data_IF_418222869810
#
_entry.id   IF_418222869810
#
_cell.length_a   1.000
_cell.length_b   1.000
_cell.length_c   1.000
_cell.angle_alpha   90.00
_cell.angle_beta   90.00
_cell.angle_gamma   90.00
#
_symmetry.space_group_name_H-M   'P 1'
#
loop_
_entity.id
_entity.type
_entity.pdbx_description
1 polymer ?
#
# COMPACT_ATOMS: atom_id res chain seq x y z
N UNK A 1 -6.45 28.80 26.81
CA UNK A 1 -6.78 27.44 25.59
C UNK A 1 -8.10 27.61 24.78
N UNK A 2 -8.11 28.54 23.68
CA UNK A 2 -9.22 28.36 22.65
C UNK A 2 -9.22 27.09 22.12
N UNK A 3 -10.55 26.35 21.96
CA UNK A 3 -10.98 25.31 21.49
C UNK A 3 -10.78 25.59 19.96
N UNK A 4 -9.79 24.49 19.59
CA UNK A 4 -9.27 23.87 18.30
C UNK A 4 -10.37 24.21 17.32
N UNK A 5 -10.47 24.88 16.60
CA UNK A 5 -11.83 24.76 15.72
C UNK A 5 -11.54 23.65 14.80
N UNK A 6 -12.65 21.97 14.97
CA UNK A 6 -12.05 21.29 14.16
C UNK A 6 -12.72 21.58 12.57
N UNK A 7 -11.56 22.18 11.52
CA UNK A 7 -11.81 22.65 10.37
C UNK A 7 -12.29 21.75 8.81
N UNK A 8 -12.94 20.41 9.68
CA UNK A 8 -13.56 19.74 9.00
C UNK A 8 -14.80 19.86 9.52
N UNK A 9 -15.70 20.55 8.44
CA UNK A 9 -17.33 19.62 8.79
C UNK A 9 -17.68 18.36 8.85
N UNK A 10 -18.60 17.70 9.51
CA UNK A 10 -18.93 16.45 9.96
C UNK A 10 -18.66 15.85 8.30
N UNK A 11 -18.35 14.88 8.59
CA UNK A 11 -17.88 13.34 7.45
C UNK A 11 -18.68 13.00 6.80
N UNK A 12 -19.25 13.40 5.36
CA UNK A 12 -20.45 12.76 5.07
C UNK A 12 -20.17 10.88 4.98
N UNK A 13 -21.64 10.98 5.90
CA UNK A 13 -21.41 9.17 6.25
C UNK A 13 -21.63 8.76 4.72
N UNK A 14 -22.13 8.84 3.63
CA UNK A 14 -22.29 7.81 2.76
C UNK A 14 -20.33 7.61 1.70
N UNK A 15 -20.10 8.75 1.94
CA UNK A 15 -18.56 8.84 1.40
C UNK A 15 -17.70 8.05 2.46
N UNK A 16 -18.07 7.99 3.58
CA UNK A 16 -17.36 7.08 4.79
C UNK A 16 -17.78 5.98 4.51
N UNK A 17 -18.93 5.42 4.21
CA UNK A 17 -19.60 4.23 3.56
C UNK A 17 -18.49 3.66 2.88
N UNK A 18 -18.76 4.32 1.63
CA UNK A 18 -18.07 4.25 0.47
C UNK A 18 -16.21 3.23 0.46
N UNK A 19 -15.78 4.30 1.27
CA UNK A 19 -14.85 4.50 1.94
C UNK A 19 -14.54 2.87 2.68
N UNK A 20 -14.93 2.64 3.41
CA UNK A 20 -15.04 1.31 3.70
C UNK A 20 -15.63 0.29 2.99
N UNK A 21 -16.16 -0.06 2.10
CA UNK A 21 -16.84 -0.84 1.07
C UNK A 21 -15.44 -1.11 0.19
N UNK A 22 -14.81 -0.10 -0.15
CA UNK A 22 -13.57 -0.26 -0.99
C UNK A 22 -12.34 -0.51 -0.28
N UNK A 23 -11.96 -0.76 1.04
CA UNK A 23 -10.80 -1.13 1.91
C UNK A 23 -11.79 -2.84 2.67
N UNK A 24 -12.90 -2.88 2.73
CA UNK A 24 -13.06 -3.93 2.59
C UNK A 24 -12.97 -5.05 1.20
N UNK A 25 -13.00 -4.62 0.01
CA UNK A 25 -12.70 -5.21 -0.50
C UNK A 25 -11.17 -5.33 -0.92
N UNK A 26 -10.37 -4.32 -0.57
CA UNK A 26 -9.32 -5.14 -0.42
C UNK A 26 -8.27 -5.81 0.78
N UNK A 27 -8.89 -5.82 1.67
CA UNK A 27 -8.59 -6.70 2.99
C UNK A 27 -9.26 -8.27 2.59
N UNK A 28 -9.97 -8.12 2.06
CA UNK A 28 -11.27 -9.56 2.53
C UNK A 28 -10.88 -9.76 0.90
N UNK A 29 -10.05 -9.75 -0.14
CA UNK A 29 -10.12 -10.06 -1.22
C UNK A 29 -9.82 -11.59 -1.74
N UNK A 30 -9.43 -11.93 -0.61
CA UNK A 30 -9.18 -13.66 -1.14
C UNK A 30 -10.04 -14.67 -0.13
N UNK A 31 -10.92 -13.77 0.81
CA UNK A 31 -11.61 -14.29 1.26
C UNK A 31 -13.48 -14.08 1.03
N UNK A 32 -13.76 -13.14 -0.34
CA UNK A 32 -14.68 -12.92 -0.73
C UNK A 32 -14.76 -13.73 -2.09
N UNK A 33 -15.85 -14.27 -2.87
CA UNK A 33 -16.00 -14.59 -4.04
C UNK A 33 -15.44 -13.85 -5.08
N UNK A 34 -15.10 -14.11 -6.28
CA UNK A 34 -14.72 -13.52 -7.07
C UNK A 34 -15.75 -12.17 -7.86
N UNK A 35 -16.77 -12.74 -8.10
CA UNK A 35 -17.94 -11.74 -8.31
C UNK A 35 -18.64 -10.46 -7.51
N UNK A 36 -17.55 -10.50 -5.98
CA UNK A 36 -18.02 -9.45 -4.79
C UNK A 36 -16.66 -8.50 -5.19
N UNK A 37 -15.38 -9.36 -5.35
CA UNK A 37 -14.78 -8.65 -5.63
C UNK A 37 -14.54 -7.82 -6.77
N UNK A 38 -15.16 -8.06 -7.38
CA UNK A 38 -15.73 -7.11 -9.01
C UNK A 38 -16.73 -6.00 -8.39
N UNK A 39 -17.33 -6.48 -7.69
CA UNK A 39 -18.77 -5.76 -7.56
C UNK A 39 -18.70 -4.55 -6.31
N UNK A 40 -18.33 -4.88 -5.39
CA UNK A 40 -17.57 -3.87 -4.28
C UNK A 40 -16.80 -2.53 -4.74
N UNK A 41 -15.97 -2.57 -5.23
CA UNK A 41 -15.34 -1.36 -5.98
C UNK A 41 -16.07 -0.18 -6.83
N UNK A 42 -16.64 -1.14 -7.72
CA UNK A 42 -18.09 -0.43 -8.43
C UNK A 42 -18.70 0.22 -7.56
N UNK A 43 -19.84 -0.45 -6.60
CA UNK A 43 -20.94 -0.01 -5.53
C UNK A 43 -19.94 1.09 -4.49
N UNK A 44 -18.65 0.84 -4.12
CA UNK A 44 -18.07 2.28 -3.86
C UNK A 44 -17.93 3.15 -4.61
N UNK A 45 -17.56 3.16 -5.76
CA UNK A 45 -17.64 4.65 -6.62
C UNK A 45 -19.32 4.90 -6.97
N UNK A 46 -20.09 4.20 -7.22
CA UNK A 46 -21.15 4.63 -6.88
C UNK A 46 -21.52 5.22 -5.81
N UNK A 47 -21.50 4.85 -4.39
CA UNK A 47 -21.43 5.32 -3.06
C UNK A 47 -21.27 6.99 -3.04
N UNK A 48 -19.74 6.80 -3.06
CA UNK A 48 -18.89 8.35 -3.33
C UNK A 48 -19.49 9.03 -4.35
N UNK A 49 -20.02 8.92 -5.75
CA UNK A 49 -20.81 9.39 -6.65
C UNK A 49 -22.10 10.18 -6.79
N UNK A 50 -22.91 8.93 -5.32
CA UNK A 50 -23.97 10.33 -5.59
C UNK A 50 -24.76 11.58 -4.76
N UNK A 51 -23.64 12.04 -4.16
CA UNK A 51 -23.53 13.38 -3.34
C UNK A 51 -22.70 14.11 -4.39
N UNK A 52 -22.01 13.97 -5.68
CA UNK A 52 -21.44 14.97 -6.04
C UNK A 52 -22.89 15.81 -7.21
N UNK A 53 -22.32 17.70 -6.89
CA UNK A 53 -23.48 18.22 -7.72
C UNK A 53 -23.32 18.02 -9.13
N UNK A 54 -22.52 16.88 -9.69
CA UNK A 54 -22.32 17.13 -11.20
C UNK A 54 -21.55 15.19 -10.99
N UNK A 55 -22.47 14.58 -11.60
CA UNK A 55 -21.61 12.95 -11.16
C UNK A 55 -20.69 13.08 -12.36
N UNK A 56 -21.18 13.47 -13.87
CA UNK A 56 -20.00 13.43 -15.05
C UNK A 56 -19.13 14.03 -14.77
N UNK A 57 -18.86 15.18 -13.89
CA UNK A 57 -17.95 16.06 -13.89
C UNK A 57 -16.57 15.91 -13.33
N UNK A 58 -15.52 14.77 -13.65
CA UNK A 58 -14.69 14.58 -12.49
C UNK A 58 -13.91 15.36 -12.47
N UNK A 59 -13.47 16.35 -10.99
CA UNK A 59 -12.73 17.19 -10.70
C UNK A 59 -10.76 16.91 -10.61
N UNK A 60 -10.69 16.60 -12.11
CA UNK A 60 -9.15 16.53 -12.67
C UNK A 60 -8.42 17.64 -12.04
N UNK A 61 -7.46 16.71 -10.97
CA UNK A 61 -6.03 17.93 -10.54
C UNK A 61 -4.86 17.51 -11.66
N UNK A 62 -3.72 18.06 -10.72
CA UNK A 62 -2.52 18.13 -11.25
C UNK A 62 -1.98 16.75 -11.13
N UNK A 63 -1.97 16.25 -10.13
CA UNK A 63 -2.00 14.79 -10.16
C UNK A 63 -2.53 13.67 -11.08
N UNK A 64 -3.74 14.10 -11.45
CA UNK A 64 -4.74 13.03 -11.83
C UNK A 64 -3.84 12.94 -13.38
N UNK A 65 -3.15 13.93 -14.27
CA UNK A 65 -2.97 14.05 -15.23
C UNK A 65 -1.83 13.33 -16.42
N UNK A 66 -1.42 12.14 -14.80
CA UNK A 66 -0.08 11.63 -15.59
C UNK A 66 -0.36 10.02 -14.91
N UNK A 67 -1.41 10.01 -14.08
CA UNK A 67 -2.01 8.61 -13.88
C UNK A 67 -3.20 8.37 -15.06
N UNK A 68 -4.16 9.27 -15.65
CA UNK A 68 -5.01 9.50 -16.59
C UNK A 68 -3.87 8.72 -18.11
N UNK A 69 -2.90 9.77 -18.57
CA UNK A 69 -2.05 8.91 -19.32
C UNK A 69 -1.20 7.80 -19.16
N UNK A 70 -0.98 7.02 -18.20
CA UNK A 70 -0.29 6.00 -17.99
C UNK A 70 -1.58 4.86 -18.12
N UNK A 71 -3.03 5.54 -17.77
CA UNK A 71 -3.72 4.80 -17.89
C UNK A 71 -4.51 3.87 -19.26
N UNK A 72 -4.17 5.43 -19.95
CA UNK A 72 -4.70 5.06 -21.76
C UNK A 72 -3.06 4.79 -22.39
N UNK A 73 -2.13 4.82 -22.01
CA UNK A 73 -0.90 3.91 -22.34
C UNK A 73 -1.04 2.77 -22.27
N UNK A 74 -1.50 2.10 -20.93
CA UNK A 74 -1.84 0.70 -20.31
C UNK A 74 -2.87 0.29 -21.22
N UNK A 75 -4.00 0.86 -21.25
CA UNK A 75 -5.25 0.32 -22.34
C UNK A 75 -4.65 0.45 -23.58
N UNK A 76 -3.91 0.97 -24.33
CA UNK A 76 -3.26 0.73 -25.89
C UNK A 76 -2.45 -0.34 -25.57
N UNK A 77 -1.72 -0.51 -24.68
CA UNK A 77 -1.19 -1.69 -24.62
C UNK A 77 -1.55 -3.44 -24.78
N UNK A 78 -3.09 -2.91 -24.39
CA UNK A 78 -4.08 -3.95 -24.17
C UNK A 78 -4.63 -4.74 -25.14
N UNK A 79 -4.24 -3.57 -26.23
CA UNK A 79 -4.79 -3.91 -27.64
C UNK A 79 -4.24 -5.02 -28.72
N UNK A 80 -2.98 -4.91 -28.57
CA UNK A 80 -1.88 -5.91 -29.21
C UNK A 80 -1.28 -6.51 -28.06
N UNK A 81 -1.66 -7.01 -26.75
CA UNK A 81 -1.33 -7.43 -25.96
C UNK A 81 -1.54 -9.02 -26.59
N UNK A 82 -0.60 -10.23 -26.08
CA UNK A 82 -1.27 -12.01 -26.07
C UNK A 82 -1.85 -11.82 -24.88
N UNK A 83 -2.08 -11.28 -23.98
CA UNK A 83 -2.49 -11.02 -22.74
C UNK A 83 -3.98 -10.61 -22.54
N UNK A 84 -4.39 -10.28 -23.87
CA UNK A 84 -5.46 -8.86 -23.95
C UNK A 84 -6.72 -8.93 -22.50
N UNK A 85 -7.37 -9.99 -22.58
CA UNK A 85 -8.42 -10.09 -21.76
C UNK A 85 -7.94 -9.96 -20.14
N UNK A 86 -7.02 -10.44 -19.67
CA UNK A 86 -6.13 -10.01 -18.43
C UNK A 86 -5.75 -8.66 -17.98
N UNK A 87 -5.22 -8.19 -19.53
CA UNK A 87 -4.53 -6.69 -18.90
C UNK A 87 -5.94 -5.83 -18.97
N UNK A 88 -7.05 -6.28 -19.60
CA UNK A 88 -8.12 -5.42 -19.70
C UNK A 88 -8.51 -5.32 -18.17
N UNK A 89 -8.99 -6.78 -17.26
CA UNK A 89 -9.13 -6.61 -16.46
C UNK A 89 -8.49 -5.73 -14.92
N UNK A 90 -6.83 -5.78 -15.45
CA UNK A 90 -6.17 -4.51 -14.37
C UNK A 90 -6.27 -3.42 -15.00
N UNK A 91 -6.65 -3.38 -15.98
CA UNK A 91 -6.94 -1.74 -16.50
C UNK A 91 -7.80 -1.16 -15.92
N UNK A 92 -9.00 -2.23 -16.08
CA UNK A 92 -10.67 -1.93 -15.27
C UNK A 92 -10.76 -1.83 -13.89
N UNK A 93 -9.76 -2.48 -13.17
CA UNK A 93 -9.87 -2.58 -11.83
C UNK A 93 -8.68 -1.08 -11.09
N UNK A 94 -7.76 -0.46 -12.30
CA UNK A 94 -7.15 0.85 -11.55
C UNK A 94 -7.94 1.46 -12.28
N UNK A 95 -9.17 1.97 -13.30
CA UNK A 95 -9.99 2.61 -13.49
C UNK A 95 -10.41 3.41 -12.60
N UNK A 96 -11.35 1.84 -12.24
CA UNK A 96 -12.03 2.47 -10.70
C UNK A 96 -11.71 2.39 -9.38
N UNK A 97 -10.48 2.48 -9.24
CA UNK A 97 -10.10 2.61 -8.01
C UNK A 97 -9.63 4.12 -8.16
N UNK A 98 -9.06 4.53 -9.36
CA UNK A 98 -8.88 5.98 -9.95
C UNK A 98 -10.17 6.85 -9.54
N UNK A 99 -11.00 6.72 -10.70
CA UNK A 99 -12.34 7.08 -10.12
C UNK A 99 -12.35 7.00 -8.74
N UNK A 100 -12.83 5.91 -7.95
CA UNK A 100 -13.47 6.27 -6.13
C UNK A 100 -12.20 7.31 -5.81
N UNK A 101 -10.92 7.09 -6.12
CA UNK A 101 -9.65 7.94 -5.47
C UNK A 101 -10.32 9.78 -5.92
N UNK A 102 -10.88 10.03 -7.10
CA UNK A 102 -10.97 11.26 -7.60
C UNK A 102 -12.42 11.79 -6.76
N UNK A 103 -13.45 10.88 -6.78
CA UNK A 103 -14.84 11.47 -6.19
C UNK A 103 -14.50 11.62 -4.17
N UNK A 104 -13.61 10.72 -4.02
CA UNK A 104 -13.58 10.94 -2.65
C UNK A 104 -12.39 12.39 -1.96
N UNK A 105 -11.55 12.30 -3.56
CA UNK A 105 -10.53 13.52 -3.01
C UNK A 105 -11.40 15.08 -2.60
N UNK A 106 -12.16 15.32 -2.73
CA UNK A 106 -13.17 16.64 -2.40
C UNK A 106 -14.18 16.39 -1.19
N UNK A 107 -14.18 15.37 -0.36
CA UNK A 107 -15.23 15.09 0.50
C UNK A 107 -14.49 15.15 1.68
N UNK A 108 -15.52 15.27 2.53
CA UNK A 108 -15.18 14.92 4.28
C UNK A 108 -15.00 13.77 4.60
N UNK A 109 -13.79 12.98 4.64
CA UNK A 109 -13.24 11.31 5.11
C UNK A 109 -13.09 12.14 6.53
N UNK A 110 -13.77 10.93 7.40
CA UNK A 110 -13.16 11.52 9.06
C UNK A 110 -11.65 10.31 9.09
N UNK A 111 -11.10 10.62 8.86
CA UNK A 111 -9.54 10.31 8.99
C UNK A 111 -9.08 8.98 10.20
N UNK A 112 -9.47 9.50 11.06
CA UNK A 112 -9.19 8.67 12.68
C UNK A 112 -10.32 7.22 12.52
N UNK A 113 -11.32 7.67 11.90
CA UNK A 113 -12.57 6.23 11.51
C UNK A 113 -11.87 5.51 10.62
N UNK A 114 -11.26 5.89 9.81
CA UNK A 114 -10.56 5.18 9.08
C UNK A 114 -9.33 4.60 8.99
N UNK A 115 -8.77 5.08 9.81
CA UNK A 115 -7.46 4.68 10.47
C UNK A 115 -8.27 3.62 11.51
N UNK A 116 -8.84 3.29 12.28
CA UNK A 116 -9.18 2.77 13.39
C UNK A 116 -9.78 1.52 12.38
N UNK A 117 -10.78 1.87 11.03
CA UNK A 117 -11.06 0.44 10.78
C UNK A 117 -9.91 -0.40 9.86
N UNK A 118 -9.01 0.71 9.68
CA UNK A 118 -7.84 -0.22 9.13
C UNK A 118 -6.88 -1.10 10.44
N UNK A 119 -6.79 -0.16 10.98
CA UNK A 119 -6.42 -0.88 12.59
C UNK A 119 -6.96 -2.10 13.14
N UNK A 120 -8.38 -2.13 13.25
CA UNK A 120 -9.20 -3.44 13.18
C UNK A 120 -9.04 -4.47 12.31
N UNK A 121 -9.54 -4.42 10.86
CA UNK A 121 -8.70 -5.00 10.28
C UNK A 121 -7.74 -5.79 9.82
N UNK A 122 -6.26 -4.85 9.86
CA UNK A 122 -5.51 -5.72 9.80
C UNK A 122 -4.67 -6.31 10.71
N UNK A 123 -5.01 -5.73 12.07
CA UNK A 123 -5.09 -6.86 13.60
C UNK A 123 -5.57 -7.81 13.54
N UNK A 124 -6.31 -8.16 13.42
CA UNK A 124 -7.40 -9.68 13.06
C UNK A 124 -6.77 -10.57 12.05
N UNK A 125 -6.07 -9.72 10.88
CA UNK A 125 -5.28 -10.85 9.85
C UNK A 125 -3.96 -10.75 10.09
N UNK A 126 -3.46 -9.99 11.16
CA UNK A 126 -2.07 -10.35 11.72
C UNK A 126 -2.24 -11.56 13.09
N UNK A 127 -3.38 -11.59 13.58
CA UNK A 127 -3.30 -12.31 14.57
C UNK A 127 -3.31 -13.91 14.38
N UNK A 128 -4.31 -14.70 12.78
CA UNK A 128 -3.93 -15.44 12.60
C UNK A 128 -2.86 -15.78 11.85
N UNK A 129 -1.83 -14.78 10.99
CA UNK A 129 -0.13 -15.21 11.33
C UNK A 129 0.34 -15.42 12.42
N UNK A 130 0.55 -14.88 13.57
CA UNK A 130 0.97 -14.70 14.98
C UNK A 130 0.34 -15.93 15.70
N UNK A 131 -0.77 -16.67 15.54
CA UNK A 131 -1.82 -17.32 16.12
C UNK A 131 -0.82 -18.89 15.48
N UNK A 132 -0.90 -19.24 14.41
CA UNK A 132 -0.29 -20.28 13.27
C UNK A 132 1.22 -21.24 13.64
N UNK A 133 1.98 -20.25 14.36
CA UNK A 133 3.37 -20.88 15.12
C UNK A 133 2.62 -21.82 15.84
N UNK A 134 1.93 -21.10 16.96
CA UNK A 134 1.93 -22.08 18.30
C UNK A 134 0.25 -23.13 17.91
N UNK A 135 -0.35 -23.06 17.04
CA UNK A 135 -1.68 -23.54 17.09
C UNK A 135 -2.22 -23.15 15.36
N UNK A 136 -1.28 -24.12 14.34
CA UNK A 136 -1.28 -24.76 12.68
C UNK A 136 -3.06 -25.27 12.79
N UNK A 137 -3.29 -25.79 13.42
CA UNK A 137 -4.48 -26.93 13.04
C UNK A 137 -5.93 -25.85 12.86
N UNK A 138 -5.91 -24.97 14.36
CA UNK A 138 -6.58 -23.83 14.25
C UNK A 138 -6.76 -22.72 13.17
N UNK A 139 -6.14 -22.46 12.64
CA UNK A 139 -5.41 -21.72 11.64
C UNK A 139 -6.04 -22.17 9.88
N UNK A 140 -5.80 -23.34 10.08
CA UNK A 140 -5.84 -24.56 9.38
C UNK A 140 -7.60 -24.60 9.51
N UNK A 141 -8.27 -25.17 10.31
CA UNK A 141 -9.43 -25.31 10.34
C UNK A 141 -10.64 -24.01 9.73
N UNK A 142 -9.99 -22.67 9.95
CA UNK A 142 -10.46 -21.78 9.58
C UNK A 142 -10.19 -21.36 8.80
N UNK A 143 -9.24 -21.83 7.53
CA UNK A 143 -8.87 -21.76 6.28
C UNK A 143 -10.36 -22.30 5.63
N UNK A 144 -10.26 -23.47 6.02
CA UNK A 144 -11.55 -24.58 5.65
C UNK A 144 -13.20 -23.61 5.31
N UNK A 145 -13.18 -22.51 6.42
CA UNK A 145 -14.41 -22.16 5.70
C UNK A 145 -14.53 -20.84 4.30
N UNK A 146 -13.16 -20.72 3.64
CA UNK A 146 -13.11 -20.39 2.93
C UNK A 146 -12.86 -21.27 1.51
N UNK A 147 -13.23 -20.46 0.52
CA UNK A 147 -13.08 -21.39 -0.64
C UNK A 147 -11.67 -21.55 -1.88
N UNK A 148 -10.67 -21.59 -0.91
CA UNK A 148 -9.50 -22.20 -1.71
C UNK A 148 -9.12 -23.47 -2.78
N UNK A 149 -8.65 -23.38 -3.56
CA UNK A 149 -8.08 -24.23 -4.57
C UNK A 149 -7.45 -25.86 -3.81
N UNK A 150 -7.33 -26.88 -3.78
CA UNK A 150 -6.72 -28.09 -3.51
C UNK A 150 -5.05 -27.49 -3.17
N UNK A 151 -5.02 -26.95 -4.40
CA UNK A 151 -3.27 -26.44 -4.47
C UNK A 151 -2.96 -25.54 -3.86
N UNK A 152 -3.88 -24.26 -3.36
CA UNK A 152 -3.58 -23.20 -2.19
C UNK A 152 -3.76 -23.81 -1.16
N UNK A 153 -4.28 -24.83 -0.54
CA UNK A 153 -3.99 -25.88 0.80
C UNK A 153 -2.96 -26.27 0.72
N UNK A 154 -2.75 -27.28 -0.31
CA UNK A 154 -1.21 -27.65 -0.30
C UNK A 154 -0.44 -26.97 0.04
N UNK A 155 0.05 -25.62 -0.70
CA UNK A 155 0.94 -24.69 -0.96
C UNK A 155 0.90 -24.09 0.63
N UNK A 156 -0.08 -23.73 1.52
CA UNK A 156 -0.25 -22.75 2.56
C UNK A 156 0.35 -24.14 3.39
N UNK A 157 -0.10 -25.55 3.36
CA UNK A 157 0.67 -26.43 4.70
C UNK A 157 2.03 -26.63 4.22
N UNK A 158 2.56 -26.76 3.09
CA UNK A 158 4.02 -26.66 2.95
C UNK A 158 4.96 -25.69 3.69
N UNK A 159 4.18 -24.20 3.33
CA UNK A 159 4.56 -23.02 4.06
C UNK A 159 4.67 -23.30 5.53
N UNK A 160 3.66 -23.84 5.83
CA UNK A 160 3.60 -23.77 7.51
C UNK A 160 4.59 -25.29 7.86
N UNK A 161 5.02 -25.72 7.20
CA UNK A 161 6.16 -26.99 7.64
C UNK A 161 7.61 -26.47 7.53
N UNK A 162 7.80 -25.28 6.68
CA UNK A 162 8.76 -24.86 6.56
C UNK A 162 8.65 -23.22 7.23
N UNK A 163 8.06 -23.26 8.58
CA UNK A 163 8.34 -22.10 9.29
C UNK A 163 7.75 -20.86 8.54
N UNK A 164 6.73 -21.15 7.46
CA UNK A 164 6.76 -19.53 6.52
C UNK A 164 5.22 -19.54 6.87
N UNK A 165 4.85 -18.62 7.55
CA UNK A 165 3.23 -18.31 8.32
C UNK A 165 2.47 -17.74 7.16
N UNK A 166 1.34 -17.80 6.89
CA UNK A 166 0.82 -16.79 5.91
C UNK A 166 -1.32 -16.11 6.53
N UNK A 167 -1.23 -16.94 7.87
CA UNK A 167 -2.32 -16.64 8.23
C UNK A 167 -3.77 -17.30 7.48
N UNK A 168 -4.33 -16.34 7.04
CA UNK A 168 -5.76 -17.21 6.67
C UNK A 168 -5.40 -17.01 5.00
N UNK A 169 -4.22 -16.31 4.62
CA UNK A 169 -3.99 -16.23 2.94
C UNK A 169 -3.33 -17.30 2.23
N UNK A 170 -3.67 -17.65 1.45
CA UNK A 170 -3.19 -18.32 0.01
C UNK A 170 -2.03 -18.01 -0.26
N UNK A 171 -1.17 -17.21 0.17
CA UNK A 171 0.41 -16.49 -0.11
C UNK A 171 1.04 -15.83 0.88
N UNK A 172 2.29 -15.44 0.87
CA UNK A 172 2.85 -14.80 1.73
C UNK A 172 2.86 -13.60 1.84
N UNK A 173 2.79 -13.31 0.10
CA UNK A 173 2.76 -11.70 -0.10
C UNK A 173 1.53 -11.01 0.32
N UNK A 174 -0.12 -11.47 0.46
CA UNK A 174 -0.65 -10.65 1.24
C UNK A 174 -0.70 -10.28 2.48
N UNK A 175 -0.19 -11.62 3.42
CA UNK A 175 -0.26 -11.93 4.77
C UNK A 175 1.03 -10.38 4.87
N UNK A 176 1.97 -10.49 4.58
CA UNK A 176 3.49 -9.71 4.89
C UNK A 176 2.52 -8.05 4.69
N UNK A 177 2.02 -7.91 3.22
CA UNK A 177 1.69 -6.75 3.01
C UNK A 177 0.72 -6.03 4.37
N UNK A 178 -0.48 -6.67 4.50
CA UNK A 178 -2.01 -6.12 5.35
C UNK A 178 -0.62 -5.91 6.77
N UNK A 179 0.46 -6.71 7.25
CA UNK A 179 1.26 -6.30 8.32
C UNK A 179 2.15 -5.16 8.18
N UNK A 180 2.44 -5.25 6.81
CA UNK A 180 3.12 -3.98 6.54
C UNK A 180 1.75 -2.62 6.99
N UNK A 181 0.87 -2.46 6.27
CA UNK A 181 -0.11 -1.21 6.29
C UNK A 181 -0.46 -1.28 7.94
N UNK A 182 -0.44 -2.79 8.70
CA UNK A 182 -0.74 -2.54 10.13
C UNK A 182 0.48 -1.77 10.66
N UNK A 183 1.61 -1.63 10.14
CA UNK A 183 2.96 -0.77 10.66
C UNK A 183 2.62 0.52 10.41
N UNK A 184 2.24 0.77 9.27
CA UNK A 184 1.96 2.22 8.27
C UNK A 184 1.00 2.88 9.39
N UNK A 185 0.12 2.36 9.64
CA UNK A 185 -1.64 2.51 11.44
C UNK A 185 -0.72 3.26 12.10
N UNK A 186 0.31 1.78 12.96
CA UNK A 186 0.75 2.44 14.14
C UNK A 186 1.74 3.57 13.75
N UNK A 187 2.36 3.69 12.88
CA UNK A 187 3.45 5.21 12.76
C UNK A 187 2.06 6.58 12.68
N UNK A 188 0.91 6.10 12.00
CA UNK A 188 0.01 7.12 12.00
C UNK A 188 -0.54 7.93 13.34
N UNK A 189 -1.03 6.58 14.61
CA UNK A 189 -1.18 6.75 15.76
C UNK A 189 -0.09 7.27 16.61
N UNK A 190 1.28 7.08 16.37
CA UNK A 190 2.63 7.98 16.92
C UNK A 190 2.60 9.11 16.27
N UNK A 191 2.18 9.38 15.06
CA UNK A 191 2.45 10.61 14.82
C UNK A 191 1.55 12.16 14.98
N UNK A 192 0.38 11.65 15.57
CA UNK A 192 -1.21 11.75 16.06
C UNK A 192 -0.47 12.64 17.27
N UNK A 193 -0.07 12.34 18.10
CA UNK A 193 0.45 12.88 19.22
C UNK A 193 1.20 13.76 19.82
N UNK A 194 2.68 14.25 18.85
CA UNK A 194 3.51 14.87 18.95
C UNK A 194 3.26 16.03 19.54
N UNK A 195 1.85 17.23 19.38
CA UNK A 195 2.05 18.50 20.23
C UNK A 195 0.69 18.49 21.28
N UNK A 196 -0.39 17.88 21.17
CA UNK A 196 -1.36 17.63 22.22
C UNK A 196 -1.16 17.27 22.89
N UNK A 197 -1.17 16.70 24.46
CA UNK A 197 -0.98 16.03 25.33
C UNK A 197 -2.05 15.04 25.48
N UNK A 198 -2.49 14.54 23.99
CA UNK A 198 -3.31 13.24 23.50
C UNK A 198 -3.01 11.98 24.01
N UNK A 199 -4.06 11.52 23.80
CA UNK A 199 -4.65 9.92 24.82
C UNK A 199 -3.17 9.29 24.72
N UNK A 200 -2.56 8.96 25.90
CA UNK A 200 -1.19 8.05 26.14
C UNK A 200 -1.61 6.86 25.59
N UNK A 201 -3.20 6.14 25.80
CA UNK A 201 -3.87 5.15 25.20
C UNK A 201 -3.44 4.97 23.19
N UNK A 202 -3.47 5.98 22.70
CA UNK A 202 -3.27 5.98 21.30
C UNK A 202 -1.95 5.76 20.75
N UNK A 203 -0.98 6.33 21.68
CA UNK A 203 0.48 5.86 21.55
C UNK A 203 0.93 4.79 21.81
N UNK A 204 0.22 3.96 23.23
CA UNK A 204 0.41 3.06 23.44
C UNK A 204 0.34 1.73 22.23
N UNK A 205 -1.32 1.85 21.57
CA UNK A 205 -1.73 1.15 20.31
C UNK A 205 -0.57 1.07 19.55
N UNK A 206 -0.32 2.96 19.33
CA UNK A 206 0.69 2.62 17.83
C UNK A 206 1.52 1.89 17.71
N UNK A 207 2.29 2.16 19.03
CA UNK A 207 3.64 0.83 19.67
C UNK A 207 3.14 -0.55 19.08
N UNK A 208 2.05 -1.07 20.11
CA UNK A 208 1.73 -2.58 19.83
C UNK A 208 1.56 -2.57 18.02
N UNK A 209 1.32 -1.85 17.37
CA UNK A 209 0.46 -2.23 15.76
C UNK A 209 2.09 -2.07 14.84
N UNK A 210 3.26 -0.98 15.36
CA UNK A 210 4.34 -1.31 14.79
C UNK A 210 4.79 -2.45 14.91
N UNK A 211 5.17 -3.17 15.95
CA UNK A 211 5.52 -4.11 16.82
C UNK A 211 4.69 -5.97 16.12
N UNK A 212 3.41 -5.65 16.68
CA UNK A 212 2.32 -6.71 15.91
C UNK A 212 2.70 -6.94 14.39
N UNK A 213 2.44 -5.73 13.74
CA UNK A 213 3.10 -5.94 12.24
C UNK A 213 4.57 -6.31 11.84
N UNK A 214 5.60 -5.82 12.48
CA UNK A 214 6.76 -5.91 11.92
C UNK A 214 7.31 -7.66 11.59
N UNK A 215 6.43 -7.63 13.53
CA UNK A 215 6.63 -9.63 14.04
C UNK A 215 5.83 -10.11 12.78
N UNK A 216 4.52 -9.61 12.13
CA UNK A 216 3.81 -10.84 10.87
C UNK A 216 4.66 -10.23 10.10
N UNK A 217 5.52 -9.26 9.79
CA UNK A 217 6.20 -9.37 8.14
C UNK A 217 7.04 -10.55 8.31
N UNK A 218 8.24 -10.57 9.34
CA UNK A 218 9.14 -11.07 10.03
C UNK A 218 8.91 -12.99 9.64
N UNK A 219 7.21 -13.50 10.57
CA UNK A 219 6.68 -14.32 10.44
C UNK A 219 6.26 -14.66 8.62
N UNK A 220 6.41 -14.24 8.08
CA UNK A 220 5.75 -14.86 6.77
C UNK A 220 7.03 -14.90 5.76
N UNK A 221 8.52 -14.95 6.28
CA UNK A 221 9.66 -14.73 5.52
C UNK A 221 9.66 -14.03 4.43
N UNK A 222 8.98 -13.12 4.05
CA UNK A 222 9.23 -12.34 2.74
C UNK A 222 10.05 -11.16 2.73
N UNK A 223 11.44 -11.07 2.42
CA UNK A 223 12.14 -10.41 2.64
C UNK A 223 12.00 -9.29 1.67
N UNK A 224 11.18 -9.04 0.60
CA UNK A 224 11.10 -7.66 -0.33
C UNK A 224 10.29 -6.81 0.92
N UNK A 225 9.26 -7.34 1.03
CA UNK A 225 8.07 -6.54 2.38
C UNK A 225 8.27 -6.24 2.93
N UNK A 226 9.32 -7.11 3.71
CA UNK A 226 10.47 -6.65 5.20
C UNK A 226 11.64 -5.67 4.85
N UNK A 227 12.34 -5.51 3.70
CA UNK A 227 12.99 -4.25 3.14
C UNK A 227 11.75 -2.95 2.86
N UNK A 228 10.69 -3.50 1.67
CA UNK A 228 10.24 -2.45 1.79
C UNK A 228 9.37 -1.43 2.80
N UNK A 229 8.53 -2.18 3.98
CA UNK A 229 8.56 -1.66 5.12
C UNK A 229 9.17 -1.36 6.22
N UNK A 230 10.34 -1.41 6.17
CA UNK A 230 11.42 -0.57 6.52
C UNK A 230 11.73 0.57 6.14
N UNK A 231 12.35 0.43 4.90
CA UNK A 231 12.82 1.78 4.28
C UNK A 231 11.39 2.73 3.90
N UNK A 232 10.11 1.99 4.13
CA UNK A 232 8.83 3.38 3.98
C UNK A 232 8.73 3.83 5.54
N UNK A 233 9.17 3.22 6.42
CA UNK A 233 9.00 3.52 7.53
C UNK A 233 10.10 4.96 8.19
N UNK A 234 11.23 4.64 7.62
CA UNK A 234 12.00 5.34 7.77
C UNK A 234 11.73 6.57 7.02
N UNK A 235 11.52 6.47 5.48
CA UNK A 235 11.03 7.50 4.70
C UNK A 235 10.36 8.60 5.64
N UNK A 236 9.55 8.00 5.88
CA UNK A 236 7.96 8.73 6.60
C UNK A 236 8.28 9.42 7.85
N UNK A 237 9.53 8.62 8.84
CA UNK A 237 9.85 9.14 9.49
C UNK A 237 10.59 10.28 9.61
N UNK A 238 11.94 10.81 8.47
CA UNK A 238 12.65 11.67 8.21
C UNK A 238 11.81 12.69 7.70
N UNK A 239 10.62 12.50 6.83
CA UNK A 239 10.13 13.53 6.13
C UNK A 239 8.85 14.29 8.07
N UNK A 240 8.51 13.52 8.84
CA UNK A 240 7.93 13.82 9.76
C UNK A 240 8.42 14.29 10.71
N UNK A 241 9.64 14.39 10.63
CA UNK A 241 10.60 15.11 11.70
C UNK A 241 11.09 16.70 11.25
N UNK A 242 11.16 16.55 9.62
CA UNK A 242 11.32 17.82 8.65
C UNK A 242 10.30 18.65 8.85
N UNK A 243 8.88 18.16 8.81
CA UNK A 243 8.10 19.09 8.91
C UNK A 243 8.06 19.55 10.10
N UNK A 244 7.96 19.15 11.01
CA UNK A 244 8.03 19.26 12.68
C UNK A 244 9.38 20.23 12.97
N UNK A 245 10.11 20.44 12.35
CA UNK A 245 11.57 21.07 12.70
C UNK A 245 12.36 20.69 13.60
N UNK A 246 12.45 19.38 14.04
CA UNK A 246 13.10 18.91 14.67
C UNK A 246 14.59 18.33 14.23
N UNK A 247 15.83 18.39 15.38
CA UNK A 247 17.17 18.10 14.75
C UNK A 247 17.05 16.29 14.38
N UNK A 248 17.53 17.14 13.02
CA UNK A 248 18.00 15.05 12.19
C UNK A 248 18.89 14.46 12.96
N UNK A 249 19.58 14.64 13.24
CA UNK A 249 20.60 14.00 14.33
C UNK A 249 20.38 13.08 15.35
N UNK A 250 19.22 13.55 16.39
CA UNK A 250 18.53 12.63 17.61
C UNK A 250 18.02 11.69 16.68
N UNK A 251 17.63 11.86 15.79
CA UNK A 251 16.75 11.01 14.89
C UNK A 251 17.20 9.68 14.32
N UNK A 252 18.44 9.90 14.03
CA UNK A 252 19.20 8.81 13.39
C UNK A 252 19.62 8.49 14.96
N UNK A 253 19.98 8.97 15.46
CA UNK A 253 20.55 8.45 16.59
C UNK A 253 19.13 6.91 17.71
N UNK A 254 18.22 7.78 17.55
CA UNK A 254 16.90 6.89 18.11
C UNK A 254 16.50 5.90 16.98
N UNK A 255 16.62 6.06 15.81
CA UNK A 255 16.39 5.11 14.59
C UNK A 255 17.62 4.15 14.57
N UNK A 256 18.81 4.25 14.64
CA UNK A 256 19.89 3.32 15.37
C UNK A 256 19.83 2.18 16.27
N UNK A 257 19.47 2.95 17.71
CA UNK A 257 19.03 2.61 18.85
C UNK A 257 17.99 1.22 18.61
N UNK A 258 16.29 2.35 18.00
CA UNK A 258 15.52 0.90 17.64
C UNK A 258 15.82 -0.16 16.76
N UNK A 259 16.55 -0.08 15.66
CA UNK A 259 17.15 -1.13 14.79
C UNK A 259 17.89 -2.13 15.90
N UNK A 260 19.16 -1.55 16.33
CA UNK A 260 19.97 -2.59 17.12
C UNK A 260 19.52 -2.83 18.68
N UNK A 261 18.14 -2.34 19.04
CA UNK A 261 17.37 -3.01 19.95
C UNK A 261 16.35 -4.13 18.99
N UNK A 262 15.64 -4.37 18.22
CA UNK A 262 15.40 -5.00 17.39
C UNK A 262 16.26 -6.38 16.95
N UNK A 263 17.10 -5.62 16.29
CA UNK A 263 17.99 -6.83 15.91
C UNK A 263 18.06 -7.62 17.42
N UNK A 264 18.74 -7.27 18.51
CA UNK A 264 19.31 -8.06 19.68
C UNK A 264 17.97 -9.12 20.13
N UNK A 265 16.68 -8.28 19.71
CA UNK A 265 15.71 -8.89 20.24
C UNK A 265 15.37 -10.13 19.65
N UNK A 266 15.52 -9.96 17.89
CA UNK A 266 15.07 -10.82 17.06
C UNK A 266 16.15 -12.28 16.94
N UNK A 267 17.54 -11.26 17.07
CA UNK A 267 18.77 -12.24 16.60
C UNK A 267 18.42 -13.23 16.82
N UNK A 268 17.65 -13.75 18.28
CA UNK A 268 17.74 -15.04 18.94
C UNK A 268 16.54 -15.62 18.63
N UNK A 269 15.67 -15.10 18.01
CA UNK A 269 14.18 -16.02 17.64
C UNK A 269 14.88 -17.16 15.75
N UNK A 270 13.92 -18.47 16.38
CA UNK A 270 14.15 -19.39 15.60
C UNK A 270 13.95 -18.76 13.73
N UNK A 271 12.94 -18.04 14.05
CA UNK A 271 11.99 -16.95 12.84
C UNK A 271 13.25 -16.55 12.33
N UNK A 272 14.15 -15.20 13.21
CA UNK A 272 15.06 -14.69 12.45
C UNK A 272 16.12 -15.68 12.03
N UNK A 273 16.56 -16.56 12.45
CA UNK A 273 17.40 -17.62 12.34
C UNK A 273 17.36 -18.26 10.49
N UNK A 274 15.69 -18.68 10.45
CA UNK A 274 15.15 -19.00 9.18
C UNK A 274 15.28 -17.73 7.81
N UNK A 275 14.74 -16.74 8.17
CA UNK A 275 14.61 -15.18 7.65
C UNK A 275 16.43 -15.24 7.06
N UNK A 276 17.31 -15.18 8.34
CA UNK A 276 18.74 -14.96 7.93
C UNK A 276 18.82 -15.89 7.26
N UNK A 277 19.23 -16.98 7.36
CA UNK A 277 20.03 -17.86 6.99
C UNK A 277 19.26 -17.96 4.95
N UNK A 278 17.99 -17.70 5.03
CA UNK A 278 17.53 -17.15 3.73
C UNK A 278 18.69 -16.29 2.82
N UNK A 279 19.23 -15.23 3.58
CA UNK A 279 20.07 -14.18 2.95
C UNK A 279 21.70 -14.86 3.16
N UNK A 280 22.09 -15.46 3.58
CA UNK A 280 23.25 -16.25 3.78
C UNK A 280 23.38 -17.30 3.02
N UNK A 281 22.38 -19.07 3.31
CA UNK A 281 22.90 -19.79 2.96
C UNK A 281 22.28 -20.05 1.38
N UNK A 282 21.77 -19.02 0.88
CA UNK A 282 21.64 -19.20 -0.97
C UNK A 282 22.59 -18.92 -1.42
N UNK A 283 23.33 -20.34 -2.50
CA UNK A 283 24.23 -19.99 -3.11
C UNK A 283 23.23 -19.24 -4.86
N UNK A 284 22.17 -18.96 -4.42
CA UNK A 284 21.17 -18.15 -5.53
C UNK A 284 20.78 -17.24 -4.87
N UNK A 285 21.14 -16.06 -4.40
CA UNK A 285 20.31 -14.78 -3.61
C UNK A 285 18.92 -14.52 -4.65
N UNK A 286 19.30 -14.43 -5.66
CA UNK A 286 18.09 -13.64 -6.91
C UNK A 286 16.81 -15.16 -6.72
N UNK A 287 17.00 -16.60 -6.57
CA UNK A 287 16.09 -17.61 -6.60
C UNK A 287 15.86 -18.06 -7.99
N UNK A 288 16.38 -17.77 -8.91
CA UNK A 288 16.03 -17.68 -10.14
C UNK A 288 15.40 -17.13 -11.05
N UNK A 289 15.61 -15.68 -10.25
CA UNK A 289 15.04 -14.30 -11.32
C UNK A 289 15.95 -14.41 -12.54
N UNK A 290 17.59 -14.36 -12.43
CA UNK A 290 18.15 -13.81 -13.10
C UNK A 290 18.11 -15.03 -14.19
N UNK A 291 17.19 -16.01 -14.67
CA UNK A 291 17.04 -16.44 -15.71
C UNK A 291 15.48 -15.62 -16.20
N UNK A 292 14.51 -15.01 -15.18
CA UNK A 292 13.27 -14.40 -15.53
C UNK A 292 13.85 -13.36 -15.90
N UNK A 293 14.75 -12.66 -15.81
CA UNK A 293 15.47 -10.60 -15.97
C UNK A 293 15.70 -11.50 -17.16
N UNK A 294 16.66 -12.53 -17.46
CA UNK A 294 17.26 -12.18 -19.05
C UNK A 294 16.22 -12.59 -20.16
N UNK A 295 15.23 -13.59 -19.71
CA UNK A 295 13.99 -13.62 -20.14
C UNK A 295 13.11 -12.09 -21.19
N UNK A 296 13.32 -11.19 -19.90
CA UNK A 296 12.73 -9.96 -19.84
C UNK A 296 13.17 -9.25 -20.76
N UNK A 297 14.82 -9.24 -20.71
CA UNK A 297 15.70 -8.26 -21.13
C UNK A 297 15.60 -8.50 -22.83
N UNK A 298 15.26 -9.92 -23.45
CA UNK A 298 15.36 -10.01 -24.64
C UNK A 298 13.93 -9.61 -25.47
N UNK A 299 13.23 -9.59 -24.46
CA UNK A 299 11.81 -9.38 -24.77
C UNK A 299 11.80 -8.04 -24.86
N UNK A 300 12.63 -7.00 -23.82
CA UNK A 300 12.39 -5.38 -23.88
C UNK A 300 13.32 -5.30 -25.35
N UNK A 301 14.40 -5.67 -25.79
CA UNK A 301 15.47 -5.99 -26.62
C UNK A 301 13.80 -5.71 -28.22
N UNK A 302 13.28 -6.45 -28.15
CA UNK A 302 12.30 -7.09 -29.39
C UNK A 302 11.52 -6.05 -29.73
N UNK A 303 10.90 -5.03 -28.59
CA UNK A 303 9.90 -4.33 -28.66
C UNK A 303 10.21 -2.94 -28.06
N UNK A 304 11.61 -2.11 -28.04
CA UNK A 304 11.84 -1.16 -26.66
C UNK A 304 11.20 -0.15 -27.23
N UNK A 305 10.34 0.31 -27.50
CA UNK A 305 9.71 2.14 -27.90
C UNK A 305 7.96 1.32 -27.60
N UNK A 306 7.42 0.61 -27.14
CA UNK A 306 5.90 0.23 -27.19
C UNK A 306 5.87 -1.00 -26.39
N UNK A 307 6.76 -1.95 -26.42
CA UNK A 307 6.52 -2.97 -25.53
C UNK A 307 5.64 -4.35 -26.14
N UNK A 308 5.59 -5.28 -25.39
CA UNK A 308 4.97 -6.19 -25.50
C UNK A 308 3.35 -6.86 -25.48
N UNK A 309 3.08 -5.70 -25.02
CA UNK A 309 1.43 -5.36 -24.30
C UNK A 309 1.36 -5.54 -22.81
N UNK A 310 0.22 -5.02 -22.37
CA UNK A 310 -0.06 -4.97 -21.32
C UNK A 310 -0.63 -6.20 -20.51
N UNK A 311 0.36 -6.67 -19.43
CA UNK A 311 -0.31 -7.79 -19.11
C UNK A 311 0.30 -9.30 -19.90
N UNK A 312 1.68 -9.24 -20.63
CA UNK A 312 1.96 -10.06 -21.38
C UNK A 312 3.19 -10.90 -20.69
N UNK A 313 3.22 -10.38 -19.92
CA UNK A 313 4.40 -11.39 -18.76
C UNK A 313 4.28 -12.07 -18.86
N UNK A 314 2.72 -12.03 -17.99
CA UNK A 314 1.90 -13.76 -17.60
C UNK A 314 1.98 -14.55 -18.42
N UNK A 315 1.74 -14.21 -20.06
CA UNK A 315 1.65 -15.26 -21.30
C UNK A 315 3.11 -15.66 -21.91
N UNK A 316 4.09 -14.71 -21.84
CA UNK A 316 5.38 -14.65 -22.50
C UNK A 316 6.19 -15.72 -21.44
N UNK A 317 6.31 -15.26 -20.15
CA UNK A 317 7.15 -16.01 -19.25
C UNK A 317 6.07 -17.20 -18.42
N UNK A 318 5.39 -17.35 -18.58
CA UNK A 318 4.37 -18.06 -17.32
C UNK A 318 3.95 -17.61 -16.03
N UNK A 319 4.49 -16.85 -15.60
CA UNK A 319 4.81 -15.88 -14.64
C UNK A 319 4.95 -14.10 -14.04
N UNK A 320 4.80 -13.44 -13.51
CA UNK A 320 4.53 -12.32 -13.21
C UNK A 320 6.25 -11.92 -13.25
N UNK A 321 6.79 -10.72 -13.60
CA UNK A 321 8.40 -10.65 -13.78
C UNK A 321 8.72 -10.39 -12.90
N UNK A 322 8.50 -10.49 -11.29
CA UNK A 322 9.03 -10.33 -10.28
C UNK A 322 9.58 -9.09 -9.76
N UNK A 323 9.84 -7.95 -10.68
CA UNK A 323 10.21 -6.35 -10.54
C UNK A 323 9.18 -5.72 -11.93
N UNK A 324 8.02 -4.78 -11.13
CA UNK A 324 7.30 -3.88 -11.57
C UNK A 324 8.09 -3.58 -12.45
N UNK A 325 9.19 -2.59 -12.07
CA UNK A 325 9.47 -1.62 -13.25
C UNK A 325 10.55 -2.00 -14.37
N UNK A 326 10.85 -3.34 -14.50
CA UNK A 326 11.42 -4.48 -15.74
C UNK A 326 10.10 -5.12 -16.41
N UNK A 327 9.01 -5.39 -15.45
CA UNK A 327 7.75 -5.52 -16.41
C UNK A 327 7.12 -4.38 -16.97
N UNK A 328 6.74 -3.74 -16.55
CA UNK A 328 6.25 -1.99 -17.27
C UNK A 328 7.42 -1.80 -18.80
N UNK A 329 8.51 -1.53 -18.72
CA UNK A 329 9.69 -1.80 -19.38
C UNK A 329 9.01 -2.33 -20.46
N UNK A 330 9.09 -4.12 -20.20
CA UNK A 330 8.82 -4.92 -21.37
C UNK A 330 7.44 -4.99 -21.78
N UNK A 331 6.52 -4.60 -21.27
CA UNK A 331 5.00 -5.01 -21.25
C UNK A 331 4.62 -3.23 -21.83
N UNK A 332 4.93 -2.12 -22.04
CA UNK A 332 4.70 -1.17 -22.45
C UNK A 332 5.75 0.03 -22.94
N UNK A 333 7.06 -0.97 -23.02
CA UNK A 333 8.45 0.05 -24.11
C UNK A 333 8.69 1.40 -22.97
N UNK A 334 9.51 1.68 -23.59
CA UNK A 334 10.14 3.36 -22.67
C UNK A 334 8.97 4.32 -22.82
N UNK A 335 8.29 4.50 -23.84
CA UNK A 335 7.19 5.44 -23.51
C UNK A 335 6.51 4.83 -22.13
N UNK A 336 5.54 4.05 -22.28
CA UNK A 336 5.19 3.42 -20.93
C UNK A 336 5.65 3.76 -19.49
N UNK A 337 7.37 3.29 -19.70
CA UNK A 337 7.89 3.06 -18.36
C UNK A 337 8.01 4.87 -17.91
N UNK A 338 8.57 5.54 -19.01
CA UNK A 338 8.80 7.19 -18.98
C UNK A 338 7.23 7.55 -17.63
N UNK A 339 6.11 6.94 -18.47
CA UNK A 339 4.99 7.73 -17.66
C UNK A 339 4.43 7.35 -16.65
N UNK A 340 4.98 6.24 -16.13
CA UNK A 340 4.73 5.53 -15.36
C UNK A 340 5.85 5.31 -14.20
N UNK A 341 7.39 5.94 -14.47
CA UNK A 341 7.88 6.54 -13.69
C UNK A 341 7.14 8.02 -12.98
N UNK A 342 7.37 8.66 -13.86
CA UNK A 342 6.44 10.00 -14.09
C UNK A 342 5.54 10.00 -12.55
N UNK A 343 4.59 9.12 -12.86
CA UNK A 343 2.91 9.18 -12.24
C UNK A 343 3.72 8.77 -10.37
N UNK A 344 4.73 7.94 -9.87
CA UNK A 344 5.46 7.59 -9.13
C UNK A 344 6.20 8.70 -8.46
N UNK A 345 6.84 9.16 -9.46
CA UNK A 345 7.74 10.65 -8.75
C UNK A 345 6.89 11.54 -8.52
N UNK A 346 6.04 12.29 -9.56
CA UNK A 346 4.98 13.05 -9.12
C UNK A 346 4.08 12.45 -7.71
N UNK A 347 3.65 11.88 -7.43
CA UNK A 347 3.29 11.08 -6.51
C UNK A 347 3.86 11.47 -5.07
N UNK A 348 4.90 10.87 -4.98
CA UNK A 348 5.39 11.12 -4.28
C UNK A 348 6.26 12.26 -3.77
N UNK A 349 6.48 13.46 -4.67
CA UNK A 349 7.29 14.34 -4.21
C UNK A 349 6.47 15.34 -4.01
N UNK A 350 4.62 15.20 -4.35
CA UNK A 350 3.54 16.11 -4.03
C UNK A 350 3.43 15.80 -2.55
N UNK A 351 3.39 14.37 -2.26
CA UNK A 351 3.13 14.18 -0.75
C UNK A 351 4.26 14.57 0.10
N UNK A 352 5.53 14.63 -0.02
CA UNK A 352 6.18 15.45 0.66
C UNK A 352 6.22 16.48 0.46
N UNK A 353 6.27 17.66 -0.50
CA UNK A 353 5.82 18.37 -0.74
C UNK A 353 4.71 19.02 0.72
N UNK A 354 3.96 18.63 0.30
CA UNK A 354 2.05 18.99 1.47
C UNK A 354 2.41 18.73 2.30
N UNK A 355 3.47 17.59 3.20
CA UNK A 355 3.70 17.26 4.46
C UNK A 355 4.55 18.52 4.86
N UNK A 356 5.54 18.96 4.26
CA UNK A 356 6.49 19.92 4.72
C UNK A 356 5.52 21.68 4.30
N UNK A 357 4.67 21.83 3.67
CA UNK A 357 3.60 22.66 3.80
C UNK A 357 3.09 22.99 4.98
N UNK A 358 2.53 21.98 5.00
CA UNK A 358 1.70 21.79 6.55
C UNK A 358 2.50 22.02 7.93
N UNK A 359 3.38 21.40 7.82
CA UNK A 359 4.33 21.63 8.70
C UNK A 359 4.36 23.15 8.87
N UNK A 360 5.37 24.26 7.81
CA UNK A 360 5.23 25.47 7.52
C UNK A 360 4.50 26.21 8.11
N UNK A 361 2.73 25.53 8.17
CA UNK A 361 1.69 26.42 8.52
C UNK A 361 1.13 26.16 9.86
N UNK A 362 2.00 25.31 10.27
CA UNK A 362 1.33 24.95 11.79
C UNK A 362 0.54 24.17 12.10
N UNK A 363 -0.42 23.47 10.14
CA UNK A 363 -1.38 22.39 10.53
C UNK A 363 -0.88 20.91 10.44
N UNK A 364 -0.61 20.89 11.72
CA UNK A 364 0.05 19.62 12.42
C UNK A 364 -1.03 18.40 12.30
N UNK A 365 -2.43 18.50 11.82
CA UNK A 365 -3.36 17.84 12.44
C UNK A 365 -3.65 17.10 10.88
N UNK A 366 -3.33 17.93 9.96
CA UNK A 366 -3.44 16.62 8.29
C UNK A 366 -2.11 15.64 8.43
N UNK A 367 -0.65 16.49 9.09
CA UNK A 367 0.36 15.62 8.46
C UNK A 367 0.15 14.23 9.37
N UNK A 368 -0.37 13.36 10.03
CA UNK A 368 -0.40 12.04 10.04
C UNK A 368 -1.15 11.23 8.62
N UNK A 369 -1.68 11.47 8.44
CA UNK A 369 -2.84 10.83 7.36
C UNK A 369 -2.07 10.99 5.83
N UNK A 370 -1.27 11.98 5.46
CA UNK A 370 -0.23 12.30 4.50
C UNK A 370 1.03 11.20 4.98
N UNK A 371 1.15 11.06 5.96
CA UNK A 371 2.71 9.97 5.90
C UNK A 371 1.73 8.94 5.80
N UNK A 372 0.96 8.36 6.48
CA UNK A 372 0.27 7.13 6.16
C UNK A 372 0.33 6.93 4.59
N UNK A 373 -0.28 7.95 3.58
CA UNK A 373 0.19 8.00 2.28
C UNK A 373 1.16 7.75 2.18
N UNK A 374 2.51 8.80 2.74
CA UNK A 374 3.34 8.45 2.17
C UNK A 374 4.49 6.98 2.27
N UNK A 375 3.86 6.56 3.19
CA UNK A 375 4.54 5.57 3.62
C UNK A 375 3.92 4.01 2.78
N UNK A 376 2.84 3.90 2.53
CA UNK A 376 2.04 3.52 1.16
C UNK A 376 3.32 3.36 0.21
N UNK A 377 3.30 4.74 -0.49
CA UNK A 377 4.03 4.95 -1.15
C UNK A 377 5.06 4.27 -1.49
N UNK A 378 6.20 4.93 -0.52
CA UNK A 378 6.77 4.40 -0.31
C UNK A 378 7.46 2.97 -0.38
N UNK A 379 6.56 2.12 0.52
CA UNK A 379 6.26 0.96 0.37
C UNK A 379 6.40 0.11 -0.95
N UNK A 380 4.96 0.28 -1.90
CA UNK A 380 4.85 0.52 -3.44
C UNK A 380 5.98 0.42 -4.38
N UNK A 381 7.20 1.52 -4.17
CA UNK A 381 8.36 2.07 -4.79
C UNK A 381 8.98 0.61 -4.49
N UNK A 382 9.60 0.85 -3.12
CA UNK A 382 10.32 -0.13 -2.65
C UNK A 382 10.16 -2.00 -2.84
N UNK A 383 8.87 -1.98 -2.73
CA UNK A 383 8.36 -3.81 -2.91
C UNK A 383 8.27 -3.48 -4.70
N UNK A 384 8.23 -2.76 -5.04
CA UNK A 384 8.07 -2.95 -6.83
C UNK A 384 9.74 -3.09 -7.36
N UNK A 385 10.53 -3.87 -6.58
CA UNK A 385 12.10 -3.88 -7.38
C UNK A 385 12.22 -5.23 -6.88
N UNK A 386 11.19 -6.49 -6.33
CA UNK A 386 11.00 -7.47 -5.97
C UNK A 386 9.70 -7.96 -5.88
N UNK A 387 8.69 -7.82 -6.66
CA UNK A 387 7.40 -7.96 -6.51
C UNK A 387 6.47 -6.88 -7.92
N UNK A 388 5.32 -7.45 -8.00
CA UNK A 388 4.65 -6.58 -9.09
C UNK A 388 3.35 -5.70 -8.97
N UNK A 389 3.45 -5.07 -7.84
CA UNK A 389 2.25 -4.71 -6.60
C UNK A 389 1.42 -3.80 -7.95
N UNK A 390 1.54 -3.51 -8.92
CA UNK A 390 0.41 -2.51 -10.09
C UNK A 390 -0.23 -4.04 -10.52
N UNK A 391 -0.03 -5.02 -10.41
CA UNK A 391 -1.05 -6.40 -10.68
C UNK A 391 -1.70 -7.35 -9.40
N UNK A 392 -1.19 -6.68 -8.16
CA UNK A 392 -1.59 -7.08 -7.15
C UNK A 392 -2.34 -6.27 -6.56
N UNK A 393 -4.08 -6.36 -6.91
CA UNK A 393 -4.93 -5.37 -7.02
C UNK A 393 -5.32 -4.88 -5.31
N UNK A 394 -5.02 -5.69 -4.25
CA UNK A 394 -5.31 -5.28 -2.98
C UNK A 394 -4.07 -4.42 -2.89
N UNK A 395 -2.99 -4.18 -3.26
CA UNK A 395 -1.97 -3.28 -3.15
C UNK A 395 -2.11 -2.03 -4.13
N UNK A 396 -2.61 -2.49 -5.24
CA UNK A 396 -3.00 -1.30 -6.15
C UNK A 396 -4.05 -0.32 -5.22
N UNK A 397 -4.51 -1.00 -4.45
CA UNK A 397 -5.76 -0.16 -4.33
C UNK A 397 -5.67 0.59 -3.39
N UNK A 398 -4.51 0.03 -2.35
CA UNK A 398 -4.17 1.25 -1.33
C UNK A 398 -2.98 2.02 -1.28
N UNK A 399 -2.44 1.97 -2.99
CA UNK A 399 -1.82 3.27 -3.44
C UNK A 399 -2.60 3.82 -4.10
N UNK A 400 -3.24 3.63 -5.07
CA UNK A 400 -4.38 4.80 -5.39
C UNK A 400 -5.30 5.63 -4.26
N UNK A 401 -5.47 4.56 -3.34
CA UNK A 401 -5.97 5.44 -2.19
C UNK A 401 -5.33 5.79 -1.51
N UNK A 402 -4.07 6.15 -0.84
CA UNK A 402 -3.31 6.57 -0.27
C UNK A 402 -2.68 7.65 -1.57
N UNK A 403 -3.00 8.06 -2.96
CA UNK A 403 -2.77 9.17 -3.99
C UNK A 403 -4.12 10.20 -3.29
N UNK A 404 -5.13 8.98 -3.25
CA UNK A 404 -6.85 10.04 -2.90
C UNK A 404 -6.33 10.34 -1.92
N UNK A 405 -5.74 10.50 -0.42
CA UNK A 405 -5.62 10.88 0.61
C UNK A 405 -4.62 11.98 0.29
N UNK A 406 -3.39 12.14 -0.47
CA UNK A 406 -2.76 13.92 -0.91
C UNK A 406 -4.03 14.28 -1.74
N UNK A 407 -5.01 14.38 -2.58
CA UNK A 407 -5.82 15.11 -3.65
C UNK A 407 -6.77 15.96 -1.88
N UNK A 408 -7.12 15.05 -1.37
CA UNK A 408 -8.03 15.30 -0.20
C UNK A 408 -7.54 16.25 0.55
N UNK A 409 -6.52 16.25 1.21
CA UNK A 409 -5.53 16.81 1.70
C UNK A 409 -5.62 18.05 1.28
N UNK A 410 -4.42 18.09 0.19
CA UNK A 410 -4.31 19.60 -0.46
C UNK A 410 -5.86 20.64 -0.83
N UNK A 411 -6.81 19.57 -1.38
CA UNK A 411 -8.25 20.11 -1.26
C UNK A 411 -8.94 20.86 0.07
N UNK A 412 -8.60 20.45 1.35
CA UNK A 412 -8.91 20.88 2.19
C UNK A 412 -7.79 22.15 2.98
N UNK A 413 -6.48 22.00 2.80
CA UNK A 413 -5.85 22.95 3.03
C UNK A 413 -5.78 24.16 1.78
N UNK A 414 -6.09 24.12 0.77
CA UNK A 414 -6.19 25.34 -0.59
C UNK A 414 -7.92 26.18 0.35
N UNK A 415 -8.52 25.57 0.78
CA UNK A 415 -9.87 26.03 1.22
C UNK A 415 -9.82 26.56 2.54
N UNK A 416 -8.76 26.12 3.45
CA UNK A 416 -8.51 27.27 4.44
C UNK A 416 -7.75 27.93 4.07
N UNK A 417 -6.56 28.00 3.16
CA UNK A 417 -5.94 29.02 2.92
C UNK A 417 -6.90 30.21 2.23
N UNK A 418 -7.29 30.08 1.66
CA UNK A 418 -8.98 31.29 1.14
C UNK A 418 -9.37 31.70 2.04
N UNK A 419 -10.10 30.90 3.40
CA UNK A 419 -10.55 31.31 4.14
C UNK A 419 -10.32 32.54 5.25
N UNK A 420 -8.76 32.03 5.16
CA UNK A 420 -7.65 32.64 5.55
C UNK A 420 -7.67 34.33 5.45
N UNK A 421 -7.14 34.34 3.92
CA UNK A 421 -7.08 35.53 3.66
C UNK A 421 -8.43 36.72 3.42
N UNK A 422 -9.82 35.70 3.59
CA UNK A 422 -10.77 36.78 3.04
C UNK A 422 -11.10 37.47 4.71
N UNK A 423 -10.25 37.15 5.85
CA UNK A 423 -10.78 38.21 7.06
C UNK A 423 -9.49 39.01 6.90
#
# INVERSE_FOLDING_TARGET
MRGEKRYYGKADTLVQIAVYVFLINALCKYFLPNSLTKILPIFAVLLAGVRTASPFVLPIKKIDKPILFFLFVWFFGCLYSPAMSKGMGYVFSFAIAFIFGIYISQKNVDENKVMKFLALGCTILAAFILIQPVSPELVSRVNHLFSYSANEYALMNAWTRNGWYTGLFPDRAPAAFFCSVLIGVGLYYLYCNYKTAGNKFQRFFGVIFVFVGAYGVLLTVKRGLLIGAGIAAFVTFIVYKKANKAPIWRICLAAIVVVFVIWIVFSNMEVTQVMVARFVDNDNPLTYREVIYGNIFEKIWSSPLIGTGTASAFSLLGIGGHNIYLTVLMENGILGFVVFISVLGYAFFSTVQLALRFGSYEYHQGIPFLLFSLYIQVFFLVYGMSGNPLYDNYILYFYLFAISIVKNSEYHFEKINLQGKAK
#
